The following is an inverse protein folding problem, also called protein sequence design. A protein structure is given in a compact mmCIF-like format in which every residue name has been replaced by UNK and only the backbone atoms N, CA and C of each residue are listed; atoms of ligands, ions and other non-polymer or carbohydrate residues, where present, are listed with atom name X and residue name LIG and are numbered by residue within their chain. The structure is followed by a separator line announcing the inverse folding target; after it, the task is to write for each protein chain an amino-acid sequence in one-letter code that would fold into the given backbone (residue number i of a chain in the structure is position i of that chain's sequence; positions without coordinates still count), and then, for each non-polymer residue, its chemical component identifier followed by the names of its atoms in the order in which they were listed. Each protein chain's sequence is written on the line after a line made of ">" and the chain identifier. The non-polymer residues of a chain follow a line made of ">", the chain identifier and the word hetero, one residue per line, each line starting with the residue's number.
data_IF_322847705002
#
_entry.id   IF_322847705002
#
_cell.length_a   1.000
_cell.length_b   1.000
_cell.length_c   1.000
_cell.angle_alpha   90.00
_cell.angle_beta   90.00
_cell.angle_gamma   90.00
#
_symmetry.space_group_name_H-M   'P 1'
#
loop_
_entity.id
_entity.type
_entity.pdbx_description
1 polymer ?
#
# COMPACT_ATOMS: atom_id res chain seq x y z
N UNK A 1 9.74 2.42 -9.68
CA UNK A 1 8.70 2.10 -8.40
C UNK A 1 8.69 3.87 -8.47
N UNK A 2 9.54 5.21 -8.27
CA UNK A 2 9.46 6.78 -7.41
C UNK A 2 9.66 7.23 -8.71
N UNK A 3 9.81 6.89 -9.78
CA UNK A 3 9.82 7.47 -10.90
C UNK A 3 8.10 7.48 -11.63
N UNK A 4 7.73 6.40 -11.42
CA UNK A 4 5.93 6.10 -12.19
C UNK A 4 5.24 7.02 -11.61
N UNK A 5 5.43 7.56 -10.12
CA UNK A 5 4.32 8.70 -9.42
C UNK A 5 4.40 9.70 -10.25
N UNK A 6 3.40 10.47 -10.53
CA UNK A 6 3.14 11.94 -11.58
C UNK A 6 3.30 12.88 -10.70
N UNK A 7 4.04 14.01 -11.35
CA UNK A 7 4.03 15.18 -10.61
C UNK A 7 3.41 15.41 -8.91
N UNK A 8 3.94 15.79 -7.61
CA UNK A 8 2.91 15.84 -6.59
C UNK A 8 2.57 14.56 -5.94
N UNK A 9 2.68 13.45 -6.58
CA UNK A 9 2.26 12.31 -6.05
C UNK A 9 2.47 11.42 -4.86
N UNK A 10 2.10 10.77 -4.27
CA UNK A 10 2.38 10.10 -3.11
C UNK A 10 2.45 8.30 -3.67
N UNK A 11 3.86 7.74 -3.26
CA UNK A 11 3.73 6.17 -3.40
C UNK A 11 3.60 6.21 -1.55
N UNK A 12 3.17 4.92 -1.68
CA UNK A 12 3.20 4.07 -0.08
C UNK A 12 3.44 3.06 0.15
N UNK A 13 4.53 2.82 0.81
CA UNK A 13 5.36 1.27 0.91
C UNK A 13 4.85 0.69 2.23
N UNK A 14 4.48 -0.47 1.75
CA UNK A 14 3.62 -1.41 2.67
C UNK A 14 3.95 -3.09 2.68
N UNK A 15 4.88 -3.21 2.19
CA UNK A 15 6.23 -4.46 2.15
C UNK A 15 7.25 -4.22 3.05
N UNK A 16 7.70 -4.52 3.75
CA UNK A 16 8.96 -5.36 4.99
C UNK A 16 10.07 -5.60 4.32
N UNK A 17 11.23 -5.14 3.78
CA UNK A 17 12.55 -5.11 3.55
C UNK A 17 13.35 -6.18 4.77
N UNK A 18 14.04 -6.82 4.08
CA UNK A 18 15.06 -7.07 5.13
C UNK A 18 15.88 -6.54 5.43
N UNK A 19 16.34 -6.59 7.43
CA UNK A 19 16.96 -5.71 7.86
C UNK A 19 18.06 -5.30 7.47
N UNK A 20 18.47 -3.89 7.19
CA UNK A 20 19.76 -3.22 6.67
C UNK A 20 19.92 -3.10 5.16
N UNK A 21 18.38 -3.80 4.25
CA UNK A 21 18.40 -3.32 2.99
C UNK A 21 17.88 -1.92 2.95
N UNK A 22 18.51 -1.00 1.80
CA UNK A 22 18.18 0.42 1.59
C UNK A 22 18.12 0.72 0.40
N UNK A 23 17.04 1.76 -0.28
CA UNK A 23 16.36 1.82 -1.66
C UNK A 23 17.37 2.83 -2.14
N UNK A 24 17.64 2.98 -3.45
CA UNK A 24 17.87 3.83 -4.17
C UNK A 24 17.28 5.07 -4.65
N UNK A 25 17.23 6.21 -3.88
CA UNK A 25 15.90 7.40 -4.59
C UNK A 25 16.23 8.46 -5.08
N UNK A 26 16.19 8.62 -6.11
CA UNK A 26 16.77 10.07 -6.87
C UNK A 26 16.09 11.32 -6.38
N UNK A 27 16.93 11.87 -5.74
CA UNK A 27 16.59 12.86 -5.08
C UNK A 27 16.01 13.91 -5.51
N UNK A 28 16.58 14.28 -6.54
CA UNK A 28 16.28 15.38 -7.40
C UNK A 28 14.87 15.46 -7.97
N UNK A 29 14.47 14.18 -8.23
CA UNK A 29 13.18 13.79 -8.77
C UNK A 29 11.81 14.10 -7.50
N UNK A 30 12.70 13.72 -6.24
CA UNK A 30 11.81 13.89 -5.28
C UNK A 30 11.95 15.66 -4.96
N UNK A 31 12.45 16.21 -5.52
CA UNK A 31 12.20 18.24 -5.03
C UNK A 31 11.45 18.23 -5.85
N UNK A 32 11.80 18.17 -7.31
CA UNK A 32 11.20 19.12 -8.29
C UNK A 32 9.98 18.96 -8.64
N UNK A 33 9.63 17.55 -8.64
CA UNK A 33 8.36 17.44 -8.68
C UNK A 33 7.45 17.03 -7.86
N UNK A 34 8.04 17.45 -6.05
CA UNK A 34 7.22 17.37 -4.88
C UNK A 34 6.56 16.06 -4.87
N UNK A 35 7.72 15.18 -4.70
CA UNK A 35 6.80 13.53 -5.01
C UNK A 35 6.87 13.55 -3.33
N UNK A 36 5.94 12.61 -2.80
CA UNK A 36 5.80 12.40 -1.46
C UNK A 36 6.01 10.65 -1.38
N UNK A 37 6.95 9.98 -0.03
CA UNK A 37 7.40 9.39 -0.68
C UNK A 37 6.85 8.36 1.74
N UNK A 38 6.03 7.85 1.65
CA UNK A 38 5.65 7.23 2.81
C UNK A 38 5.37 5.82 3.19
N UNK A 39 5.94 5.28 4.52
CA UNK A 39 5.80 3.88 4.71
C UNK A 39 4.47 3.77 5.68
N UNK A 40 3.71 2.77 4.98
CA UNK A 40 2.22 2.42 6.07
C UNK A 40 2.46 1.49 6.33
N UNK A 41 2.30 0.66 7.83
CA UNK A 41 2.37 -0.39 8.50
C UNK A 41 1.05 -0.63 9.48
N UNK A 42 0.49 -1.96 8.63
CA UNK A 42 -0.85 -2.06 8.89
C UNK A 42 -2.07 -0.98 8.67
N UNK A 43 -1.63 0.08 7.45
CA UNK A 43 -2.96 0.60 7.11
C UNK A 43 -2.73 2.42 7.54
N UNK A 44 -1.64 2.46 8.51
CA UNK A 44 -1.62 3.60 8.98
C UNK A 44 -2.77 4.03 10.22
N UNK A 45 -3.82 2.94 10.13
CA UNK A 45 -5.21 3.82 10.97
C UNK A 45 -5.08 2.47 11.78
N UNK A 46 -6.42 2.92 12.40
CA UNK A 46 -7.21 1.40 13.49
C UNK A 46 -7.48 0.31 12.90
N UNK A 47 -7.04 -0.61 13.36
CA UNK A 47 -7.65 -1.95 12.50
C UNK A 47 -8.74 -2.48 12.02
N UNK A 48 -9.52 -1.94 13.81
CA UNK A 48 -11.28 -2.37 13.48
C UNK A 48 -12.18 -1.43 12.51
N UNK A 49 -11.50 -0.08 12.75
CA UNK A 49 -12.05 0.69 11.44
C UNK A 49 -12.18 0.12 10.02
N UNK A 50 -10.86 -0.63 9.84
CA UNK A 50 -9.98 -0.74 8.77
C UNK A 50 -11.11 -2.64 8.21
N UNK A 51 -11.10 -3.33 9.10
CA UNK A 51 -11.82 -4.50 9.33
C UNK A 51 -13.30 -4.50 8.54
N UNK A 52 -13.83 -3.28 9.55
CA UNK A 52 -15.50 -3.04 9.77
C UNK A 52 -15.61 -2.98 7.58
N UNK A 53 -14.67 -1.40 7.24
CA UNK A 53 -14.77 -1.03 5.94
C UNK A 53 -14.26 -2.26 4.63
N UNK A 54 -13.86 -3.29 4.93
CA UNK A 54 -12.78 -4.62 3.61
C UNK A 54 -14.56 -5.26 4.14
N UNK A 55 -14.58 -5.89 5.49
CA UNK A 55 -16.12 -6.58 5.55
C UNK A 55 -17.48 -5.92 4.68
N UNK A 56 -17.25 -4.27 4.72
CA UNK A 56 -19.09 -4.02 3.86
C UNK A 56 -19.08 -4.06 2.78
N UNK A 57 -17.48 -3.48 2.00
CA UNK A 57 -17.08 -3.42 0.36
C UNK A 57 -17.21 -5.28 0.32
N UNK A 58 -16.99 -6.37 1.02
CA UNK A 58 -17.23 -8.13 0.47
C UNK A 58 -18.51 -7.87 0.37
N UNK A 59 -19.67 -7.64 1.40
CA UNK A 59 -20.65 -7.59 1.69
C UNK A 59 -21.84 -6.95 0.52
N UNK A 60 -21.35 -5.87 -0.04
CA UNK A 60 -21.53 -5.02 -0.90
C UNK A 60 -21.15 -5.42 -2.59
N UNK A 61 -20.17 -6.57 -2.54
CA UNK A 61 -20.04 -6.70 -3.98
C UNK A 61 -19.07 -5.84 -4.17
N UNK A 62 -18.32 -5.13 -3.76
CA UNK A 62 -17.44 -3.78 -3.98
C UNK A 62 -16.09 -4.48 -4.26
N UNK A 63 -15.80 -5.31 -3.07
CA UNK A 63 -14.78 -6.17 -3.53
C UNK A 63 -15.02 -7.83 -3.24
N UNK A 64 -14.39 -8.05 -4.62
CA UNK A 64 -13.68 -9.72 -4.79
C UNK A 64 -13.18 -10.40 -3.14
N UNK A 65 -13.15 -10.93 -2.58
CA UNK A 65 -11.97 -11.74 -1.93
C UNK A 65 -12.49 -13.09 -1.95
N UNK A 66 -12.94 -13.74 -3.16
CA UNK A 66 -13.14 -14.94 -3.58
C UNK A 66 -12.25 -15.25 -4.24
N UNK A 67 -12.03 -14.64 -5.24
CA UNK A 67 -11.26 -14.09 -6.07
C UNK A 67 -9.69 -14.69 -6.06
N UNK A 68 -9.53 -14.42 -4.75
CA UNK A 68 -7.94 -14.19 -4.24
C UNK A 68 -7.77 -16.16 -3.27
N UNK A 69 -8.80 -16.72 -2.85
CA UNK A 69 -8.82 -17.93 -2.26
C UNK A 69 -8.16 -18.82 -3.53
N UNK A 70 -6.94 -19.10 -3.38
CA UNK A 70 -5.77 -20.52 -3.85
C UNK A 70 -6.35 -21.90 -3.21
N UNK A 71 -6.72 -21.85 -1.73
CA UNK A 71 -6.26 -23.21 -1.31
C UNK A 71 -7.47 -23.25 -0.42
N UNK A 72 -8.29 -24.50 -0.36
CA UNK A 72 -9.08 -24.54 1.28
C UNK A 72 -8.91 -25.76 1.43
N UNK A 73 -8.38 -25.77 2.95
CA UNK A 73 -7.97 -26.94 3.45
C UNK A 73 -9.47 -27.81 4.51
N UNK A 74 -9.46 -28.77 4.60
CA UNK A 74 -11.00 -29.23 5.13
C UNK A 74 -10.37 -29.37 6.67
#
# INVERSE_FOLDING_TARGET
>A
MVKSLRKGGTGVIIGLAPLGMTANIDLVDMVRDHKTLVGSYYGSVSPHVTFERIIEFYKSGRLDINSVIERKYP
#
